data_IF_427422073462
#
_entry.id   IF_427422073462
#
_cell.length_a   1.000
_cell.length_b   1.000
_cell.length_c   1.000
_cell.angle_alpha   90.00
_cell.angle_beta   90.00
_cell.angle_gamma   90.00
#
_symmetry.space_group_name_H-M   'P 1'
#
loop_
_entity.id
_entity.type
_entity.pdbx_description
1 polymer ?
#
# COMPACT_ATOMS: atom_id res chain seq x y z
N UNK A 1 10.88 -12.65 5.49
CA UNK A 1 9.57 -11.85 5.38
C UNK A 1 9.26 -12.70 3.97
N UNK A 2 7.88 -13.21 3.74
CA UNK A 2 6.88 -13.64 2.38
C UNK A 2 6.89 -12.69 1.62
N UNK A 3 7.72 -12.45 0.71
CA UNK A 3 7.48 -11.97 -0.24
C UNK A 3 5.84 -12.38 -1.38
N UNK A 4 4.66 -12.25 -0.10
CA UNK A 4 3.53 -12.76 -0.81
C UNK A 4 3.16 -12.03 -2.27
N UNK A 5 3.85 -12.58 -3.72
CA UNK A 5 4.00 -11.98 -4.63
C UNK A 5 2.58 -11.72 -4.86
N UNK A 6 2.13 -10.36 -4.64
CA UNK A 6 0.43 -9.98 -4.78
C UNK A 6 -0.37 -10.70 -6.37
N UNK A 7 -1.21 -11.37 -5.65
CA UNK A 7 -1.80 -12.17 -7.65
C UNK A 7 -2.21 -11.43 -8.25
N UNK A 8 -1.97 -11.98 -10.05
CA UNK A 8 -2.48 -11.16 -10.73
C UNK A 8 -3.78 -11.57 -11.28
N UNK A 9 -4.45 -10.85 -11.66
CA UNK A 9 -6.31 -11.00 -11.56
C UNK A 9 -6.22 -10.02 -12.35
N UNK A 10 -7.20 -10.71 -13.50
CA UNK A 10 -8.25 -9.82 -14.42
C UNK A 10 -9.15 -8.43 -13.87
N UNK A 11 -8.69 -7.57 -14.37
CA UNK A 11 -9.30 -6.18 -13.42
C UNK A 11 -9.24 -5.91 -12.14
N UNK A 12 -8.19 -6.44 -11.69
CA UNK A 12 -7.00 -5.96 -10.55
C UNK A 12 -6.92 -4.73 -10.73
N UNK A 13 -5.98 -4.28 -9.38
CA UNK A 13 -5.04 -3.27 -9.39
C UNK A 13 -4.24 -2.54 -10.52
N UNK A 14 -4.62 -1.52 -11.10
CA UNK A 14 -2.90 -1.13 -12.17
C UNK A 14 -1.72 -1.27 -10.90
N UNK A 15 -0.89 -2.44 -11.72
CA UNK A 15 0.18 -2.57 -10.74
C UNK A 15 1.46 -1.35 -10.26
N UNK A 16 1.06 -0.70 -11.17
CA UNK A 16 2.11 1.14 -10.97
C UNK A 16 1.24 1.62 -10.03
N UNK A 17 -0.08 1.77 -9.91
CA UNK A 17 -0.47 2.81 -8.64
C UNK A 17 -0.72 1.45 -7.80
N UNK A 18 -0.70 0.50 -7.57
CA UNK A 18 0.01 -0.51 -6.31
C UNK A 18 0.98 -0.26 -5.80
N UNK A 19 2.13 -0.27 -6.31
CA UNK A 19 3.58 -0.16 -6.48
C UNK A 19 3.80 1.28 -5.74
N UNK A 20 3.74 2.07 -6.46
CA UNK A 20 3.67 3.43 -5.57
C UNK A 20 2.91 3.64 -4.89
N UNK A 21 1.89 3.02 -4.59
CA UNK A 21 0.84 3.10 -2.72
C UNK A 21 2.13 2.64 -1.25
N UNK A 22 2.55 0.91 -2.19
CA UNK A 22 3.13 0.46 -1.57
C UNK A 22 5.07 1.25 -1.21
N UNK A 23 5.08 1.50 -1.86
CA UNK A 23 6.85 2.31 -2.03
C UNK A 23 6.95 3.34 -1.13
N UNK A 24 5.15 3.67 -0.61
CA UNK A 24 5.04 5.26 -0.07
C UNK A 24 5.06 5.38 0.88
N UNK A 25 4.23 3.91 1.58
CA UNK A 25 3.57 2.91 2.79
C UNK A 25 4.88 2.86 3.54
N UNK A 26 5.38 2.20 2.61
CA UNK A 26 7.18 1.68 3.32
C UNK A 26 8.05 2.39 3.78
N UNK A 27 8.29 3.84 3.25
CA UNK A 27 8.63 4.87 2.90
C UNK A 27 8.68 5.36 4.66
N UNK A 28 7.19 5.26 4.98
CA UNK A 28 6.53 6.14 6.48
C UNK A 28 6.58 4.80 7.33
N UNK A 29 6.58 3.63 6.76
CA UNK A 29 7.09 2.27 8.09
C UNK A 29 8.68 2.93 8.41
N UNK A 30 9.62 2.96 7.43
CA UNK A 30 11.10 3.50 7.55
C UNK A 30 11.42 4.43 8.59
N UNK A 31 10.45 5.64 8.22
CA UNK A 31 10.66 6.78 9.10
C UNK A 31 9.89 6.53 10.49
N UNK A 32 9.20 6.27 10.73
CA UNK A 32 8.37 5.18 11.77
C UNK A 32 9.84 4.28 12.80
N UNK A 33 9.88 3.18 11.96
CA UNK A 33 11.56 2.93 12.81
C UNK A 33 12.64 3.28 13.19
N UNK A 34 12.83 4.51 12.02
CA UNK A 34 13.92 5.52 12.51
C UNK A 34 13.57 6.46 13.63
N UNK A 35 12.19 7.15 14.18
CA UNK A 35 12.50 7.93 15.32
C UNK A 35 11.90 8.95 14.93
N UNK A 36 10.83 8.97 13.75
CA UNK A 36 10.65 10.23 13.66
C UNK A 36 9.54 10.37 13.86
N UNK A 37 8.30 11.61 14.56
CA UNK A 37 7.51 11.72 15.12
C UNK A 37 6.24 11.39 14.43
N UNK A 38 5.48 11.09 15.30
CA UNK A 38 3.74 10.61 14.71
C UNK A 38 3.14 12.00 13.93
N UNK A 39 3.30 12.80 14.60
CA UNK A 39 2.95 14.36 14.14
C UNK A 39 3.17 14.34 13.12
N UNK A 40 4.25 14.10 12.01
CA UNK A 40 4.84 14.33 10.82
C UNK A 40 4.28 13.07 10.08
N UNK A 41 4.18 12.14 10.59
CA UNK A 41 4.21 10.92 9.97
C UNK A 41 2.38 10.60 9.65
N UNK A 42 1.30 11.07 10.52
CA UNK A 42 0.57 10.66 10.52
C UNK A 42 -1.26 11.69 9.39
N UNK A 43 -0.42 12.70 8.86
CA UNK A 43 -0.67 13.63 7.68
C UNK A 43 -0.17 13.02 6.56
N UNK A 44 1.02 12.65 6.30
CA UNK A 44 1.43 11.98 5.29
C UNK A 44 0.55 10.50 5.03
N UNK A 45 0.32 9.86 6.09
CA UNK A 45 -0.17 8.42 5.93
C UNK A 45 -1.63 8.53 5.26
N UNK A 46 -2.68 9.83 6.05
CA UNK A 46 -3.73 10.10 5.62
C UNK A 46 -3.73 10.50 3.80
N UNK A 47 -2.89 11.15 3.29
CA UNK A 47 -2.42 11.36 1.82
C UNK A 47 -2.21 10.09 0.87
N UNK A 48 -1.76 9.67 1.89
CA UNK A 48 -1.34 8.17 1.18
C UNK A 48 -2.56 7.21 0.81
N UNK A 49 -3.38 6.92 1.82
CA UNK A 49 -4.58 6.67 2.13
C UNK A 49 -5.80 7.05 0.81
N UNK A 50 -6.13 8.51 1.11
CA UNK A 50 -6.28 9.11 -0.54
C UNK A 50 -6.30 9.05 -1.37
N UNK A 51 -5.08 8.63 -1.85
CA UNK A 51 -4.38 8.59 -3.08
C UNK A 51 -5.14 7.30 -3.85
N UNK A 52 -5.83 7.29 -5.16
CA UNK A 52 -6.92 6.16 -5.49
C UNK A 52 -6.03 5.24 -6.21
N UNK A 53 -6.10 3.86 -5.98
CA UNK A 53 -5.63 2.65 -6.90
C UNK A 53 -6.75 2.46 -8.10
N UNK A 54 -5.86 2.76 -9.40
CA UNK A 54 -7.25 2.61 -10.09
C UNK A 54 -6.88 1.22 -10.62
N UNK A 55 -8.50 0.72 -11.21
CA UNK A 55 -8.54 -0.62 -11.40
C UNK A 55 -8.00 -0.67 -13.23
N UNK A 56 -7.23 -2.12 -13.76
CA UNK A 56 -6.57 -1.97 -14.98
C UNK A 56 -8.25 -1.64 -16.29
N UNK A 57 -8.20 -0.88 -16.94
CA UNK A 57 -9.22 -0.72 -18.06
C UNK A 57 -9.18 -2.25 -19.02
N UNK A 58 -11.02 -2.33 -18.68
CA UNK A 58 -11.03 -3.67 -19.86
C UNK A 58 -10.91 -3.14 -20.75
N UNK A 59 -9.80 -3.27 -21.71
CA UNK A 59 -9.69 -3.34 -23.12
C UNK A 59 -10.16 -4.90 -23.95
N UNK A 60 -10.47 -5.22 -25.21
CA UNK A 60 -10.73 -6.41 -25.73
C UNK A 60 -9.62 -7.48 -25.21
N UNK A 61 -8.54 -7.04 -24.64
CA UNK A 61 -7.24 -7.91 -23.94
C UNK A 61 -7.95 -8.16 -22.66
N UNK A 62 -8.43 -7.43 -22.06
CA UNK A 62 -8.08 -8.11 -20.14
C UNK A 62 -6.96 -7.70 -20.14
N UNK A 63 -6.56 -6.71 -19.84
CA UNK A 63 -5.13 -6.37 -18.64
C UNK A 63 -5.11 -6.99 -17.11
N UNK A 64 -4.29 -7.34 -16.82
CA UNK A 64 -4.25 -8.26 -15.53
C UNK A 64 -3.53 -7.19 -14.60
N UNK A 65 -4.31 -6.86 -13.87
CA UNK A 65 -3.66 -5.98 -12.70
C UNK A 65 -3.04 -6.98 -11.15
N UNK A 66 -2.76 -6.54 -10.21
CA UNK A 66 -3.08 -7.09 -9.17
C UNK A 66 -3.91 -6.97 -8.08
N UNK A 67 -4.61 -8.31 -7.67
CA UNK A 67 -5.87 -8.57 -6.79
C UNK A 67 -6.43 -7.72 -5.85
N UNK A 68 -7.44 -7.10 -6.19
CA UNK A 68 -7.83 -6.27 -5.26
C UNK A 68 -8.13 -6.64 -3.58
N UNK A 69 -8.49 -7.73 -3.56
CA UNK A 69 -8.29 -8.31 -2.08
C UNK A 69 -6.85 -8.62 -1.91
N UNK A 70 -5.76 -8.81 -2.44
CA UNK A 70 -4.12 -9.52 -1.87
C UNK A 70 -3.75 -8.01 -1.39
N UNK A 71 -3.91 -7.23 -2.58
CA UNK A 71 -3.04 -5.85 -2.29
C UNK A 71 -4.13 -5.20 -1.37
N UNK A 72 -5.72 -4.61 -0.45
CA UNK A 72 -6.00 -4.01 0.39
C UNK A 72 -5.45 -4.88 1.65
N UNK A 73 -6.03 -6.14 1.73
CA UNK A 73 -5.09 -7.25 3.00
C UNK A 73 -3.29 -6.70 3.09
N UNK A 74 -2.79 -6.60 2.10
CA UNK A 74 -1.36 -6.80 2.46
C UNK A 74 -1.65 -4.25 2.79
N UNK A 75 -2.32 -4.02 2.26
CA UNK A 75 -2.15 -2.48 2.94
C UNK A 75 -2.37 -2.15 3.95
N UNK A 76 -3.61 -3.06 4.52
CA UNK A 76 -4.43 -3.11 5.84
C UNK A 76 -2.95 -3.71 6.52
N UNK A 77 -2.35 -4.75 6.32
CA UNK A 77 -0.80 -5.28 7.14
C UNK A 77 0.07 -4.08 7.20
N UNK A 78 0.60 -3.60 6.79
CA UNK A 78 1.17 -2.23 6.55
C UNK A 78 1.09 -0.91 7.56
N UNK A 79 -0.13 -1.01 7.08
CA UNK A 79 -0.58 0.13 8.22
C UNK A 79 -0.91 -0.62 9.54
N UNK A 80 -1.00 -1.66 10.06
CA UNK A 80 -1.07 -2.34 11.52
C UNK A 80 0.58 -1.91 12.01
N UNK A 81 1.22 -2.15 10.84
CA UNK A 81 2.71 -2.30 11.26
C UNK A 81 3.54 -0.86 11.55
N UNK A 82 2.98 -0.02 10.88
CA UNK A 82 2.83 1.55 11.08
C UNK A 82 2.48 1.94 12.48
N UNK A 83 1.35 1.64 12.76
CA UNK A 83 0.75 2.18 13.80
C UNK A 83 0.90 1.45 15.31
N UNK A 84 1.25 0.37 15.13
CA UNK A 84 2.41 -0.43 16.24
C UNK A 84 3.55 0.68 16.08
N UNK A 85 4.32 0.48 14.90
CA UNK A 85 5.83 1.36 15.35
C UNK A 85 5.73 2.63 15.79
N UNK A 86 4.96 3.21 15.54
CA UNK A 86 4.16 4.91 16.43
C UNK A 86 4.06 4.46 17.86
N UNK A 87 3.42 3.42 18.20
CA UNK A 87 2.63 3.13 19.64
C UNK A 87 3.36 2.97 20.45
N UNK A 88 4.59 1.99 20.24
CA UNK A 88 5.91 1.67 21.11
C UNK A 88 6.66 2.78 21.75
N UNK A 89 6.35 4.50 20.96
CA UNK A 89 6.99 5.13 21.53
C UNK A 89 6.38 6.16 22.57
#
# INVERSE_FOLDING_TARGET
>A
MRSEVLRSEKGGYNKTDVLTKLDALNALLMMAEEGVDSSKILPELEKIRQRPMRKEKSGFFGTIGFSAEDTDNYIADLEAKLMNALSDR
#
